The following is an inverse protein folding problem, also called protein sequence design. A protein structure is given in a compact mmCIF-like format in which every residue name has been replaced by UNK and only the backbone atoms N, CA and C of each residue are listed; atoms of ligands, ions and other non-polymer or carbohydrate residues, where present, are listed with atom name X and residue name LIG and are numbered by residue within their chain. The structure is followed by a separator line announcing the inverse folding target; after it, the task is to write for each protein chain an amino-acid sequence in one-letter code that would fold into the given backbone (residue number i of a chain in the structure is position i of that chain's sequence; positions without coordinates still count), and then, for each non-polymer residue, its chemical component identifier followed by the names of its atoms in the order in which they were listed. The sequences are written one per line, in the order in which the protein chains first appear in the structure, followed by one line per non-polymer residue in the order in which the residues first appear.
data_IF_598269846480
#
_entry.id   IF_598269846480
#
_cell.length_a   1.000
_cell.length_b   1.000
_cell.length_c   1.000
_cell.angle_alpha   90.00
_cell.angle_beta   90.00
_cell.angle_gamma   90.00
#
_symmetry.space_group_name_H-M   'P 1'
#
loop_
_entity.id
_entity.type
_entity.pdbx_description
1 polymer ?
#
# COMPACT_ATOMS: atom_id res chain seq x y z
N UNK A 1 5.92 29.01 -4.87
CA UNK A 1 5.59 27.47 -4.51
C UNK A 1 6.75 27.04 -3.87
N UNK A 2 6.54 26.81 -2.18
CA UNK A 2 7.14 26.24 -1.31
C UNK A 2 8.06 25.19 -2.06
N UNK A 3 9.16 24.63 -1.91
CA UNK A 3 10.07 23.27 -2.10
C UNK A 3 10.48 23.15 -0.80
N UNK A 4 10.64 21.67 -0.56
CA UNK A 4 11.33 21.12 0.32
C UNK A 4 12.75 20.83 0.33
N UNK A 5 13.52 21.15 0.39
CA UNK A 5 15.31 21.04 -0.17
C UNK A 5 15.27 19.41 0.12
N UNK A 6 15.64 18.39 -0.06
CA UNK A 6 16.23 16.96 0.56
C UNK A 6 17.71 16.37 -0.12
N UNK A 7 18.57 16.42 0.92
CA UNK A 7 19.38 15.76 0.31
C UNK A 7 19.41 14.29 0.18
N UNK A 8 20.42 13.69 -0.49
CA UNK A 8 20.64 12.10 -0.74
C UNK A 8 20.08 11.13 0.80
N UNK A 9 20.78 12.26 1.65
CA UNK A 9 20.97 11.32 2.76
C UNK A 9 19.42 10.99 3.52
N UNK A 10 18.77 12.17 3.59
CA UNK A 10 17.09 12.47 3.33
C UNK A 10 16.40 11.08 2.78
N UNK A 11 16.53 11.01 1.21
CA UNK A 11 16.35 9.82 0.30
C UNK A 11 16.02 8.87 0.95
N UNK A 12 17.41 8.64 1.31
CA UNK A 12 17.96 7.28 2.05
C UNK A 12 16.86 6.86 3.16
N UNK A 13 16.43 7.97 3.96
CA UNK A 13 15.43 7.99 5.43
C UNK A 13 14.24 7.53 4.70
N UNK A 14 13.64 8.59 3.49
CA UNK A 14 12.48 8.62 3.07
C UNK A 14 12.12 6.63 2.34
N UNK A 15 13.40 5.87 1.77
CA UNK A 15 13.10 4.94 1.05
C UNK A 15 13.22 3.62 2.53
N UNK A 16 13.93 3.79 3.58
CA UNK A 16 13.67 2.89 4.41
C UNK A 16 12.51 3.53 5.29
N UNK A 17 11.73 3.83 5.01
CA UNK A 17 10.17 4.60 5.48
C UNK A 17 9.32 3.76 5.13
N UNK A 18 9.69 3.26 3.70
CA UNK A 18 9.14 2.97 2.60
C UNK A 18 9.02 0.86 3.07
N UNK A 19 10.20 1.24 3.54
CA UNK A 19 10.81 -0.30 3.79
C UNK A 19 9.92 -0.63 4.62
N UNK A 20 10.02 -0.11 5.82
CA UNK A 20 8.66 0.01 7.12
C UNK A 20 7.72 -0.58 6.88
N UNK A 21 7.05 0.40 5.86
CA UNK A 21 5.42 0.38 5.59
C UNK A 21 5.27 -1.24 4.98
N UNK A 22 6.35 -1.27 3.70
CA UNK A 22 5.57 -2.81 2.99
C UNK A 22 6.22 -3.86 3.94
N UNK A 23 6.97 -4.03 4.87
CA UNK A 23 7.23 -5.31 5.63
C UNK A 23 6.55 -5.80 6.43
N UNK A 24 5.29 -5.10 7.08
CA UNK A 24 4.60 -5.40 7.65
C UNK A 24 3.06 -4.66 7.29
N UNK A 25 2.95 -4.93 6.76
CA UNK A 25 1.36 -4.03 5.60
C UNK A 25 0.39 -3.94 6.47
N UNK A 26 0.03 -5.16 7.19
CA UNK A 26 -0.83 -5.02 8.08
C UNK A 26 -1.22 -4.54 9.34
N UNK A 27 0.45 -3.58 9.91
CA UNK A 27 0.31 -2.66 10.92
C UNK A 27 -0.05 -1.12 10.32
N UNK A 28 -0.61 -0.25 10.74
CA UNK A 28 -0.94 1.26 10.28
C UNK A 28 0.06 1.64 11.22
N UNK A 29 1.30 2.31 10.51
CA UNK A 29 2.07 3.53 11.21
C UNK A 29 1.46 5.39 10.43
N UNK A 30 1.05 6.17 11.54
CA UNK A 30 1.18 7.21 11.29
C UNK A 30 2.03 7.95 10.64
N UNK A 31 1.94 9.23 9.87
CA UNK A 31 3.13 9.88 9.80
C UNK A 31 4.17 9.94 10.56
N UNK A 32 4.10 10.54 11.79
CA UNK A 32 4.56 10.77 12.84
C UNK A 32 5.55 9.85 13.49
N UNK A 33 4.82 8.46 13.65
CA UNK A 33 5.50 7.60 13.76
C UNK A 33 6.71 7.26 13.12
N UNK A 34 6.43 7.34 11.61
CA UNK A 34 7.44 6.79 10.92
C UNK A 34 8.66 7.67 10.77
N UNK A 35 8.02 9.23 10.76
CA UNK A 35 9.43 10.37 10.64
C UNK A 35 9.90 9.82 11.97
N UNK A 36 9.46 9.75 12.93
CA UNK A 36 10.30 9.31 14.24
C UNK A 36 11.39 8.43 13.93
N UNK A 37 10.79 7.16 13.64
CA UNK A 37 11.70 5.71 13.34
C UNK A 37 12.29 6.07 12.25
N UNK A 38 12.62 6.93 11.10
CA UNK A 38 13.65 7.09 10.58
C UNK A 38 14.30 8.42 10.75
N UNK A 39 14.34 9.28 12.03
CA UNK A 39 14.73 10.17 12.28
C UNK A 39 14.68 10.92 11.07
N UNK A 40 13.83 11.60 10.67
CA UNK A 40 13.21 12.79 9.56
C UNK A 40 11.79 13.58 9.78
N UNK A 41 12.01 15.18 10.01
CA UNK A 41 11.09 15.86 9.94
C UNK A 41 9.89 15.34 9.30
N UNK A 42 8.43 15.19 9.56
CA UNK A 42 7.22 15.26 9.05
C UNK A 42 7.44 15.56 7.66
N UNK A 43 7.76 16.94 7.53
CA UNK A 43 7.48 18.12 5.90
C UNK A 43 8.74 17.14 5.16
N UNK A 44 9.86 16.80 5.44
CA UNK A 44 10.66 15.87 4.64
C UNK A 44 10.43 14.75 4.15
N UNK A 45 9.53 14.32 5.07
CA UNK A 45 9.36 12.79 4.84
C UNK A 45 8.04 12.60 3.69
N UNK A 46 6.72 13.50 4.11
CA UNK A 46 5.90 14.01 3.40
C UNK A 46 6.32 14.25 1.36
N UNK A 47 7.47 15.43 1.64
CA UNK A 47 8.15 15.80 0.40
C UNK A 47 9.44 14.50 -0.24
N UNK A 48 9.17 14.06 0.18
CA UNK A 48 10.30 12.87 -0.09
C UNK A 48 9.73 11.64 -0.96
N UNK A 49 8.38 11.15 -0.24
CA UNK A 49 7.32 10.02 -0.31
C UNK A 49 7.06 10.90 -1.97
N UNK A 50 6.51 11.95 -2.36
CA UNK A 50 6.58 12.43 -3.36
C UNK A 50 7.00 12.68 -4.32
N UNK A 51 8.79 12.65 -3.52
CA UNK A 51 9.49 13.06 -5.15
C UNK A 51 9.95 11.58 -5.54
N UNK A 52 10.10 10.34 -4.78
CA UNK A 52 10.51 9.18 -4.78
C UNK A 52 9.33 8.38 -5.34
N UNK A 53 8.30 8.48 -4.91
CA UNK A 53 7.08 7.36 -5.72
C UNK A 53 6.17 8.25 -6.37
N UNK A 54 6.01 9.59 -6.36
CA UNK A 54 4.97 10.26 -6.88
C UNK A 54 3.50 10.17 -6.03
N UNK A 55 3.53 9.84 -4.87
CA UNK A 55 2.52 9.49 -4.09
C UNK A 55 2.70 10.03 -2.72
N UNK A 56 1.85 10.75 -1.78
CA UNK A 56 1.91 10.61 -0.36
C UNK A 56 2.50 9.17 0.31
N UNK A 57 2.03 9.15 1.71
CA UNK A 57 2.75 7.87 2.37
C UNK A 57 1.49 7.58 2.07
N UNK A 58 0.29 7.83 2.40
CA UNK A 58 -0.89 6.87 2.35
C UNK A 58 -0.80 6.24 1.30
N UNK A 59 -0.91 7.02 0.09
CA UNK A 59 -1.20 6.45 -1.74
C UNK A 59 0.04 5.61 -2.04
N UNK A 60 0.64 5.37 -1.29
CA UNK A 60 1.87 4.72 -1.33
C UNK A 60 1.52 3.18 -1.09
N UNK A 61 1.22 3.31 0.11
CA UNK A 61 0.99 2.18 1.20
C UNK A 61 -0.09 1.77 0.42
N UNK A 62 -1.67 2.35 0.24
CA UNK A 62 -2.93 1.57 -0.69
C UNK A 62 -2.13 1.02 -2.05
N UNK A 63 -1.54 1.35 -2.58
CA UNK A 63 -0.71 0.79 -3.86
C UNK A 63 -0.17 -0.31 -3.97
N UNK A 64 0.57 -0.81 -2.73
CA UNK A 64 1.03 -1.63 -2.28
C UNK A 64 0.52 -2.61 -1.15
N UNK A 65 -0.80 -2.29 -0.90
CA UNK A 65 -1.51 -2.84 0.05
C UNK A 65 -2.49 -3.86 -1.26
N UNK A 66 -3.03 -3.11 -2.54
CA UNK A 66 -3.95 -3.70 -3.25
C UNK A 66 -2.93 -4.61 -4.24
N UNK A 67 -1.78 -4.12 -4.54
CA UNK A 67 -0.75 -5.13 -5.46
C UNK A 67 -1.03 -6.04 -4.71
N UNK A 68 -0.65 -6.51 -3.03
CA UNK A 68 -0.63 -7.87 -2.63
C UNK A 68 -1.80 -8.36 -2.25
N UNK A 69 -2.98 -7.99 -2.12
CA UNK A 69 -4.01 -8.38 -2.21
C UNK A 69 -4.18 -9.15 -3.97
N UNK A 70 -4.18 -8.81 -4.96
CA UNK A 70 -4.35 -9.17 -6.02
C UNK A 70 -3.84 -10.50 -6.25
N UNK A 71 -1.84 -9.89 -6.23
CA UNK A 71 -1.03 -11.06 -6.14
C UNK A 71 -1.28 -12.40 -5.36
N UNK A 72 -2.26 -12.25 -4.15
CA UNK A 72 -2.55 -13.58 -2.91
C UNK A 72 -4.01 -13.89 -4.18
N UNK A 73 -4.70 -13.51 -4.24
CA UNK A 73 -5.56 -13.88 -5.19
C UNK A 73 -5.35 -14.46 -5.88
N UNK A 74 -4.41 -14.24 -6.67
CA UNK A 74 -4.16 -14.77 -8.27
C UNK A 74 -3.45 -16.38 -7.64
N UNK A 75 -2.64 -16.23 -6.55
CA UNK A 75 -2.02 -17.15 -6.11
C UNK A 75 -3.35 -18.59 -5.32
N UNK A 76 -4.44 -18.20 -5.29
CA UNK A 76 -5.52 -19.19 -4.82
C UNK A 76 -5.57 -18.87 -3.43
N UNK A 77 -5.17 -17.95 -2.98
CA UNK A 77 -4.93 -18.16 -1.17
C UNK A 77 -6.35 -17.86 -0.38
N UNK A 78 -6.48 -18.08 0.48
CA UNK A 78 -8.42 -17.75 0.88
C UNK A 78 -8.30 -16.72 1.39
N UNK A 79 -9.61 -15.93 1.13
CA UNK A 79 -10.10 -14.32 1.89
C UNK A 79 -9.35 -14.50 3.44
N UNK A 80 -9.51 -15.72 3.83
CA UNK A 80 -9.31 -15.89 5.74
C UNK A 80 -7.70 -15.18 5.64
N UNK A 81 -6.53 -15.86 4.90
CA UNK A 81 -5.34 -15.96 5.24
C UNK A 81 -5.26 -14.52 4.49
N UNK A 82 -5.49 -13.48 3.52
CA UNK A 82 -5.65 -12.06 2.63
C UNK A 82 -5.70 -11.69 4.39
N UNK A 83 -7.25 -11.48 4.93
CA UNK A 83 -7.38 -10.55 5.82
C UNK A 83 -6.42 -10.84 6.86
N UNK A 84 -5.68 -11.44 7.05
CA UNK A 84 -4.79 -12.15 8.07
C UNK A 84 -3.51 -11.14 7.68
N UNK A 85 -3.03 -11.26 6.54
CA UNK A 85 -1.33 -10.97 5.88
C UNK A 85 -1.83 -9.11 5.55
N UNK A 86 -3.38 -8.81 5.60
CA UNK A 86 -3.49 -7.32 5.08
C UNK A 86 -3.92 -6.54 6.20
N UNK A 87 -4.09 -6.92 7.51
CA UNK A 87 -4.70 -6.34 8.53
C UNK A 87 -6.40 -5.80 8.26
N UNK A 88 -7.07 -6.23 7.68
CA UNK A 88 -8.23 -5.78 7.27
C UNK A 88 -9.01 -7.09 8.82
N UNK A 89 -9.93 -6.32 9.34
CA UNK A 89 -10.63 -6.55 10.48
C UNK A 89 -11.08 -7.63 10.29
N UNK A 90 -12.14 -8.24 8.99
CA UNK A 90 -12.76 -9.48 8.39
C UNK A 90 -12.48 -9.61 7.46
N UNK A 91 -13.48 -10.67 6.89
CA UNK A 91 -13.61 -10.30 4.70
C UNK A 91 -14.57 -9.75 4.28
N UNK A 92 -15.67 -9.33 5.16
CA UNK A 92 -16.25 -8.69 4.98
C UNK A 92 -15.98 -6.97 4.66
N UNK A 93 -14.89 -6.62 5.30
CA UNK A 93 -14.32 -5.19 5.47
C UNK A 93 -13.21 -5.32 3.98
N UNK A 94 -12.56 -6.72 3.60
CA UNK A 94 -11.95 -6.26 2.99
C UNK A 94 -12.57 -6.68 1.87
N UNK A 95 -13.79 -7.52 1.58
CA UNK A 95 -14.75 -7.65 0.34
C UNK A 95 -15.19 -6.08 -0.04
N UNK A 96 -15.64 -5.27 1.24
CA UNK A 96 -15.95 -4.06 0.52
C UNK A 96 -15.47 -3.00 0.43
N UNK A 97 -14.15 -2.83 1.29
CA UNK A 97 -12.95 -2.45 0.70
C UNK A 97 -12.45 -2.26 -1.12
N UNK A 98 -12.52 -3.61 -1.10
CA UNK A 98 -11.84 -3.79 -2.90
C UNK A 98 -12.90 -3.90 -3.74
N UNK A 99 -14.33 -3.98 -3.21
CA UNK A 99 -15.29 -3.34 -4.45
C UNK A 99 -15.28 -1.92 -4.67
N UNK A 100 -15.38 -1.31 -3.36
CA UNK A 100 -15.30 0.08 -3.57
C UNK A 100 -13.74 0.84 -4.34
N UNK A 101 -12.96 0.06 -4.13
CA UNK A 101 -11.77 0.17 -5.12
C UNK A 101 -11.67 0.37 -6.32
N UNK A 102 -12.03 -0.96 -6.51
CA UNK A 102 -11.87 -1.73 -8.19
C UNK A 102 -13.82 -1.91 -8.28
N UNK A 103 -14.53 -1.73 -8.20
CA UNK A 103 -15.91 -1.63 -8.49
C UNK A 103 -16.22 -3.74 -8.66
N UNK A 104 -15.62 -4.20 -8.15
CA UNK A 104 -16.09 -5.54 -8.40
C UNK A 104 -15.74 -6.21 -7.08
N UNK A 105 -16.23 -7.49 -6.82
CA UNK A 105 -15.67 -8.01 -5.97
C UNK A 105 -14.27 -8.94 -5.93
N UNK A 106 -13.69 -9.11 -4.77
CA UNK A 106 -12.25 -10.48 -5.29
C UNK A 106 -12.62 -11.23 -5.83
N UNK A 107 -13.81 -11.95 -5.46
CA UNK A 107 -14.02 -13.44 -6.34
C UNK A 107 -14.71 -12.59 -7.81
N UNK A 108 -15.19 -11.60 -7.77
CA UNK A 108 -15.36 -11.32 -9.26
C UNK A 108 -14.70 -11.04 -10.17
N UNK A 109 -13.03 -10.37 -9.35
CA UNK A 109 -12.06 -10.26 -10.37
C UNK A 109 -11.62 -10.89 -10.61
N UNK A 110 -11.46 -11.76 -10.02
CA UNK A 110 -10.18 -13.48 -10.18
C UNK A 110 -11.19 -13.86 -11.18
N UNK A 111 -12.52 -14.14 -11.63
CA UNK A 111 -13.02 -14.70 -12.50
C UNK A 111 -12.63 -13.78 -13.69
N UNK A 112 -13.22 -13.11 -13.57
CA UNK A 112 -13.05 -12.16 -14.65
C UNK A 112 -11.48 -12.16 -15.22
N UNK A 113 -10.22 -12.75 -14.47
CA UNK A 113 -8.49 -12.23 -14.84
C UNK A 113 -8.71 -14.07 -15.30
N UNK A 114 -8.82 -14.97 -14.83
CA UNK A 114 -9.63 -16.07 -15.16
C UNK A 114 -10.29 -16.43 -16.91
N UNK A 115 -11.14 -15.53 -16.76
CA UNK A 115 -11.76 -15.40 -18.54
C UNK A 115 -10.88 -14.23 -19.69
N UNK A 116 -9.78 -13.65 -19.01
CA UNK A 116 -9.44 -12.83 -19.85
C UNK A 116 -10.06 -11.42 -19.98
N UNK A 117 -10.87 -11.39 -19.04
CA UNK A 117 -11.85 -10.00 -19.13
C UNK A 117 -10.84 -8.55 -19.08
N UNK A 118 -10.00 -9.07 -18.15
CA UNK A 118 -9.11 -8.14 -17.24
C UNK A 118 -7.39 -8.51 -17.11
N UNK A 119 -6.54 -7.24 -17.10
CA UNK A 119 -5.24 -7.93 -16.93
C UNK A 119 -4.51 -8.01 -15.42
N UNK A 120 -3.45 -8.60 -15.22
CA UNK A 120 -3.00 -8.49 -13.85
C UNK A 120 -2.50 -7.82 -13.48
N UNK A 121 -2.26 -6.76 -14.15
CA UNK A 121 -1.51 -5.11 -14.05
C UNK A 121 -2.89 -4.79 -13.64
N UNK A 122 -3.61 -4.81 -13.87
CA UNK A 122 -4.64 -3.23 -13.92
C UNK A 122 -5.35 -3.56 -12.22
#
# INVERSE_FOLDING_TARGET
MYQVHLSLHDLHKVRNAAQIITEKIERHYTIPELAEMVDLPEKKLKAGFKQLYDKGVFGYRCDFLWNKVKALLVEDIPLKNIVQETGFKDKSALIKAFKNEFGITPVQWKKDLENGAISKEE
#
